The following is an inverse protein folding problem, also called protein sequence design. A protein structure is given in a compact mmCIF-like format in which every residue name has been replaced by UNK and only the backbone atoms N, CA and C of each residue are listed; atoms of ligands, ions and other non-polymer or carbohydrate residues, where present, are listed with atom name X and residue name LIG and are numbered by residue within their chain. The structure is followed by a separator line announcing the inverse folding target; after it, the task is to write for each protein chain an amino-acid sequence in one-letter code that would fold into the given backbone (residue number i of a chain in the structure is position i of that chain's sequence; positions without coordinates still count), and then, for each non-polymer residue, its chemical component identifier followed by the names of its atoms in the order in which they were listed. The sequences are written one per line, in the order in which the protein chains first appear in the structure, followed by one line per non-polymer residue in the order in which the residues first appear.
data_IF_799892784446
#
_entry.id   IF_799892784446
#
_cell.length_a   1.000
_cell.length_b   1.000
_cell.length_c   1.000
_cell.angle_alpha   90.00
_cell.angle_beta   90.00
_cell.angle_gamma   90.00
#
_symmetry.space_group_name_H-M   'P 1'
#
loop_
_entity.id
_entity.type
_entity.pdbx_description
1 polymer ?
#
# COMPACT_ATOMS: atom_id res chain seq x y z
N UNK A 1 22.37 3.08 -26.49
CA UNK A 1 22.30 3.92 -25.49
C UNK A 1 22.08 3.13 -23.72
N UNK A 2 22.92 3.77 -22.79
CA UNK A 2 22.78 3.07 -21.73
C UNK A 2 21.46 3.95 -20.67
N UNK A 3 20.31 3.46 -20.95
CA UNK A 3 18.89 4.46 -20.14
C UNK A 3 19.93 4.29 -18.72
N UNK A 4 19.92 5.84 -18.34
CA UNK A 4 20.31 6.14 -16.55
C UNK A 4 19.05 5.81 -16.02
N UNK A 5 18.79 5.11 -15.25
CA UNK A 5 17.65 5.12 -14.38
C UNK A 5 17.30 6.87 -13.92
N UNK A 6 17.46 7.66 -13.57
CA UNK A 6 16.85 8.80 -13.89
C UNK A 6 16.25 9.60 -14.89
N UNK A 7 16.41 9.02 -16.17
CA UNK A 7 16.15 10.00 -16.93
C UNK A 7 14.81 8.59 -17.99
N UNK A 8 14.67 7.66 -16.96
CA UNK A 8 13.86 6.55 -17.59
C UNK A 8 12.40 6.95 -17.50
N UNK A 9 11.31 7.10 -18.58
CA UNK A 9 10.09 6.98 -18.39
C UNK A 9 9.52 6.58 -17.05
N UNK A 10 10.08 5.54 -17.09
CA UNK A 10 9.45 4.79 -15.83
C UNK A 10 9.66 5.60 -14.06
N UNK A 11 10.81 6.50 -14.18
CA UNK A 11 11.43 7.37 -12.96
C UNK A 11 10.63 8.39 -13.20
N UNK A 12 11.01 8.67 -14.33
CA UNK A 12 9.83 10.18 -14.80
C UNK A 12 8.04 10.48 -14.31
N UNK A 13 7.52 9.49 -14.08
CA UNK A 13 5.93 8.70 -14.08
C UNK A 13 6.06 8.52 -12.61
N UNK A 14 6.95 9.01 -11.48
CA UNK A 14 7.22 8.74 -10.00
C UNK A 14 6.53 9.93 -10.11
N UNK A 15 5.51 9.93 -8.55
CA UNK A 15 5.22 10.87 -7.79
C UNK A 15 6.51 11.28 -6.72
N UNK A 16 6.04 12.01 -5.94
CA UNK A 16 7.35 13.02 -5.20
C UNK A 16 7.43 12.08 -3.86
N UNK A 17 6.20 11.04 -3.79
CA UNK A 17 5.67 10.31 -2.06
C UNK A 17 6.40 8.75 -2.67
N UNK A 18 6.18 8.56 -4.23
CA UNK A 18 7.19 7.19 -4.42
C UNK A 18 8.27 7.28 -4.72
N UNK A 19 8.88 8.55 -4.78
CA UNK A 19 10.35 8.38 -4.53
C UNK A 19 10.72 8.51 -3.18
N UNK A 20 10.19 9.25 -2.42
CA UNK A 20 10.66 9.00 -0.98
C UNK A 20 10.61 8.16 -0.72
N UNK A 21 9.08 7.36 -0.95
CA UNK A 21 9.34 5.64 -0.47
C UNK A 21 10.46 4.85 -0.75
N UNK A 22 10.69 5.26 -2.22
CA UNK A 22 11.84 4.29 -3.31
C UNK A 22 13.36 4.13 -2.10
N UNK A 23 13.36 5.66 -1.90
CA UNK A 23 14.40 6.36 -0.83
C UNK A 23 14.51 5.45 0.59
N UNK A 24 13.32 5.32 0.93
CA UNK A 24 13.06 4.93 2.19
C UNK A 24 14.09 3.22 1.95
N UNK A 25 12.95 2.34 0.97
CA UNK A 25 13.56 0.93 0.91
C UNK A 25 14.90 1.31 0.50
N UNK A 26 15.74 2.12 -0.14
CA UNK A 26 17.21 1.87 0.08
C UNK A 26 17.52 1.91 1.12
N UNK A 27 17.61 2.79 2.07
CA UNK A 27 17.96 3.27 2.89
C UNK A 27 17.83 1.87 4.03
N UNK A 28 16.82 1.28 3.99
CA UNK A 28 17.10 -0.01 4.30
C UNK A 28 17.62 -1.23 3.85
N UNK A 29 18.25 -0.85 2.48
CA UNK A 29 19.59 -1.90 2.00
C UNK A 29 20.81 -2.24 3.37
N UNK A 30 21.06 -3.91 3.44
CA UNK A 30 22.21 -3.81 3.89
C UNK A 30 23.29 -4.70 2.97
N UNK A 31 24.69 -4.03 3.06
CA UNK A 31 25.31 -4.51 2.10
C UNK A 31 26.75 -5.30 2.76
N UNK A 32 27.05 -6.59 1.84
CA UNK A 32 28.56 -6.69 2.36
C UNK A 32 29.60 -6.83 1.20
N UNK A 33 30.60 -6.52 1.46
CA UNK A 33 31.95 -6.48 0.75
C UNK A 33 32.37 -5.63 1.16
N UNK A 34 33.50 -4.86 0.02
CA UNK A 34 34.38 -3.43 0.18
C UNK A 34 34.43 -3.12 -1.28
N UNK A 35 33.69 -1.65 -1.96
CA UNK A 35 33.94 -0.96 -2.86
C UNK A 35 33.36 -1.97 -3.73
N UNK A 36 33.93 -2.29 -4.90
CA UNK A 36 33.13 -3.08 -5.99
C UNK A 36 32.89 -4.08 -5.99
N UNK A 37 32.93 -4.75 -4.85
CA UNK A 37 32.28 -6.26 -4.66
C UNK A 37 31.25 -6.36 -3.53
N UNK A 38 30.20 -5.33 -3.25
CA UNK A 38 29.31 -4.87 -2.44
C UNK A 38 28.28 -5.73 -3.24
N UNK A 39 27.48 -6.97 -2.35
CA UNK A 39 26.59 -7.40 -2.64
C UNK A 39 25.45 -7.07 -1.75
N UNK A 40 24.05 -6.83 -2.31
CA UNK A 40 23.21 -6.39 -1.21
C UNK A 40 22.66 -8.02 -0.48
N UNK A 41 22.51 -8.15 0.45
CA UNK A 41 22.40 -9.13 1.67
C UNK A 41 20.93 -9.36 1.56
N UNK A 42 20.01 -8.42 1.36
CA UNK A 42 18.73 -8.11 2.63
C UNK A 42 17.77 -7.85 1.39
N UNK A 43 18.68 -7.72 -0.51
CA UNK A 43 17.83 -7.53 -1.38
C UNK A 43 16.09 -8.56 -1.31
N UNK A 44 15.26 -8.22 -1.54
CA UNK A 44 13.97 -9.14 -1.38
C UNK A 44 13.52 -9.51 0.30
N UNK A 45 13.93 -8.89 1.07
CA UNK A 45 13.62 -9.02 2.66
C UNK A 45 13.30 -7.45 2.89
N UNK A 46 13.46 -6.54 2.45
CA UNK A 46 13.45 -4.89 2.62
C UNK A 46 12.22 -5.63 3.22
N UNK A 47 11.59 -4.82 4.49
CA UNK A 47 10.47 -3.81 5.09
C UNK A 47 10.26 -2.73 5.47
N UNK A 48 9.36 -1.96 4.84
CA UNK A 48 9.19 -0.95 5.32
C UNK A 48 7.55 -0.30 5.90
N UNK A 49 7.21 -0.36 6.50
CA UNK A 49 6.02 -0.35 7.15
C UNK A 49 5.06 1.14 6.68
N UNK A 50 3.99 1.42 6.74
CA UNK A 50 3.12 2.89 6.51
C UNK A 50 2.98 3.41 7.85
N UNK A 51 3.25 2.72 9.18
CA UNK A 51 3.49 3.25 10.19
C UNK A 51 5.14 4.21 10.33
N UNK A 52 6.18 3.24 9.73
CA UNK A 52 7.21 4.05 9.67
C UNK A 52 7.25 5.04 9.11
N UNK A 53 6.18 5.14 7.48
CA UNK A 53 6.01 6.41 6.76
C UNK A 53 5.78 7.89 7.22
N UNK A 54 4.45 7.17 8.46
CA UNK A 54 4.13 8.23 8.81
C UNK A 54 4.86 9.02 10.33
N UNK A 55 5.75 8.28 10.84
CA UNK A 55 6.88 8.51 11.76
C UNK A 55 7.95 9.31 11.34
N UNK A 56 7.93 9.11 10.43
CA UNK A 56 8.78 9.80 9.18
C UNK A 56 8.48 11.12 8.73
N UNK A 57 7.13 11.07 8.54
CA UNK A 57 6.34 12.58 8.46
C UNK A 57 6.48 12.98 7.07
N UNK A 58 6.31 11.62 6.39
CA UNK A 58 6.27 11.82 4.95
C UNK A 58 4.80 11.47 4.29
N UNK A 59 3.91 11.02 4.94
CA UNK A 59 2.68 11.88 4.26
C UNK A 59 1.84 10.73 5.23
N UNK A 60 0.43 10.60 4.72
CA UNK A 60 -0.70 9.97 5.26
C UNK A 60 -0.42 8.25 5.14
N UNK A 61 -1.52 7.50 5.33
CA UNK A 61 -1.43 5.98 4.99
C UNK A 61 -2.05 6.08 3.81
N UNK A 62 -2.82 6.30 3.67
CA UNK A 62 -3.80 6.59 1.71
C UNK A 62 -2.20 6.99 1.03
N UNK A 63 -1.12 7.67 1.38
CA UNK A 63 -0.12 8.37 0.23
C UNK A 63 0.63 7.36 0.41
N UNK A 64 1.20 6.38 1.63
CA UNK A 64 2.15 5.12 1.45
C UNK A 64 1.28 4.15 0.23
N UNK A 65 0.59 4.13 0.78
CA UNK A 65 -0.55 3.21 0.28
C UNK A 65 -0.27 3.14 -1.56
N UNK A 66 -0.86 4.70 -1.96
CA UNK A 66 -0.66 4.95 -3.45
C UNK A 66 0.51 5.12 -4.37
N UNK A 67 1.97 5.77 -3.11
CA UNK A 67 3.18 5.38 -3.68
C UNK A 67 3.69 4.19 -3.47
N UNK A 68 3.50 3.21 -3.10
CA UNK A 68 3.72 1.66 -2.73
C UNK A 68 3.60 1.03 -4.31
N UNK A 69 2.25 1.14 -4.16
CA UNK A 69 1.48 0.49 -6.13
C UNK A 69 1.73 0.67 -6.77
N UNK A 70 2.14 2.73 -7.19
CA UNK A 70 2.98 3.18 -8.09
C UNK A 70 4.77 2.52 -8.33
N UNK A 71 5.26 2.18 -7.22
CA UNK A 71 6.38 1.58 -7.44
C UNK A 71 6.60 0.05 -8.05
N UNK A 72 5.25 -0.45 -7.14
CA UNK A 72 4.83 -2.40 -7.97
C UNK A 72 4.80 -1.76 -9.61
N UNK A 73 3.59 -0.94 -9.80
CA UNK A 73 3.27 -1.04 -11.02
C UNK A 73 4.21 -0.46 -11.88
N UNK A 74 4.64 0.47 -11.91
CA UNK A 74 6.49 1.14 -12.83
C UNK A 74 7.63 0.13 -13.04
N UNK A 75 7.28 -0.82 -12.09
CA UNK A 75 8.35 -2.36 -11.52
C UNK A 75 10.20 -1.95 -11.16
N UNK A 76 9.68 -0.82 -10.12
CA UNK A 76 10.86 -0.51 -9.49
C UNK A 76 11.31 -1.72 -7.98
N UNK A 77 9.98 -1.99 -7.81
CA UNK A 77 9.66 -3.18 -6.67
C UNK A 77 8.68 -4.25 -6.72
N UNK A 78 9.54 -5.68 -6.19
CA UNK A 78 8.61 -6.52 -6.32
C UNK A 78 8.21 -7.08 -5.08
N UNK A 79 6.81 -7.37 -4.74
CA UNK A 79 6.39 -7.84 -3.83
C UNK A 79 7.14 -9.70 -3.38
N UNK A 80 8.17 -9.96 -2.35
CA UNK A 80 8.41 -10.65 -1.98
C UNK A 80 7.81 -11.94 -1.01
N UNK A 81 6.97 -11.37 -0.61
CA UNK A 81 6.46 -11.89 0.94
C UNK A 81 5.32 -10.71 1.78
N UNK A 82 4.07 -11.77 1.33
CA UNK A 82 2.68 -10.83 1.86
C UNK A 82 2.70 -11.13 3.52
N UNK A 83 2.71 -10.48 4.00
CA UNK A 83 2.65 -10.24 5.34
C UNK A 83 1.02 -9.78 5.72
N UNK A 84 0.62 -9.80 7.11
CA UNK A 84 -0.53 -9.19 7.43
C UNK A 84 -1.18 -10.60 8.19
N UNK A 85 -0.53 -11.59 8.57
CA UNK A 85 -1.37 -12.65 9.42
C UNK A 85 -0.99 -12.20 10.96
N UNK A 86 -0.07 -11.81 12.00
CA UNK A 86 0.73 -11.65 12.58
C UNK A 86 1.02 -10.13 13.27
N UNK A 87 1.02 -10.03 14.18
CA UNK A 87 1.23 -8.18 14.94
C UNK A 87 3.27 -8.59 14.05
N UNK A 88 3.87 -7.58 13.63
CA UNK A 88 5.12 -7.60 13.05
C UNK A 88 5.27 -8.36 11.87
N UNK A 89 4.26 -8.72 11.16
CA UNK A 89 4.55 -9.94 9.94
C UNK A 89 3.98 -8.81 8.70
N UNK A 90 5.17 -7.66 8.43
CA UNK A 90 5.37 -6.96 7.07
C UNK A 90 5.19 -7.70 6.09
N UNK A 91 4.65 -7.05 5.25
CA UNK A 91 5.36 -7.19 3.39
C UNK A 91 6.92 -7.21 3.28
N UNK A 92 7.73 -7.64 2.45
CA UNK A 92 8.76 -7.63 2.72
C UNK A 92 8.91 -7.49 0.56
N UNK A 93 9.91 -6.50 -0.23
CA UNK A 93 10.18 -6.27 -1.33
C UNK A 93 11.06 -6.76 -1.35
N UNK A 94 11.35 -6.60 -3.18
CA UNK A 94 12.48 -7.03 -3.76
C UNK A 94 13.18 -5.51 -4.59
N UNK A 95 14.02 -4.92 -4.45
CA UNK A 95 14.34 -3.46 -5.45
C UNK A 95 14.67 -4.17 -6.42
N UNK A 96 14.33 -3.71 -7.91
CA UNK A 96 14.79 -3.89 -9.00
C UNK A 96 15.36 -3.26 -9.79
N UNK A 97 16.52 -1.90 -9.17
CA UNK A 97 17.11 -0.50 -10.05
C UNK A 97 18.47 -0.82 -9.44
N UNK A 98 18.47 -1.55 -7.88
CA UNK A 98 19.87 -1.34 -7.44
C UNK A 98 20.79 -2.08 -7.98
N UNK A 99 21.89 -2.14 -7.46
CA UNK A 99 23.24 -3.13 -8.46
C UNK A 99 23.37 -4.60 -7.69
N UNK A 100 23.53 -5.42 -8.35
CA UNK A 100 23.66 -6.94 -8.90
C UNK A 100 22.03 -7.85 -9.07
N UNK A 101 21.18 -6.55 -9.65
CA UNK A 101 19.52 -6.94 -10.11
C UNK A 101 19.95 -7.01 -11.85
N UNK A 102 19.79 -8.08 -12.14
CA UNK A 102 20.57 -8.63 -13.74
C UNK A 102 19.47 -7.46 -14.40
N UNK A 103 19.63 -7.02 -15.77
CA UNK A 103 19.45 -6.72 -16.38
C UNK A 103 17.73 -7.07 -16.91
N UNK A 104 17.54 -8.15 -16.98
CA UNK A 104 16.58 -8.96 -17.59
C UNK A 104 15.38 -8.84 -16.37
N UNK A 105 16.00 -8.73 -15.19
CA UNK A 105 14.88 -8.74 -13.97
C UNK A 105 14.46 -7.30 -13.72
N UNK A 106 15.07 -6.18 -14.58
CA UNK A 106 14.93 -4.68 -14.05
C UNK A 106 13.70 -4.46 -15.08
N UNK A 107 12.40 -4.04 -14.09
CA UNK A 107 11.18 -4.41 -15.13
C UNK A 107 10.64 -2.44 -15.66
N UNK A 108 11.17 -1.69 -14.81
CA UNK A 108 11.07 -0.47 -14.87
C UNK A 108 11.92 -0.17 -16.65
N UNK A 109 12.60 -0.78 -17.22
CA UNK A 109 13.30 -0.75 -18.46
C UNK A 109 12.40 -0.94 -19.30
N UNK A 110 11.14 -1.84 -19.24
CA UNK A 110 10.09 -1.93 -20.02
C UNK A 110 9.03 -1.51 -19.72
N UNK A 111 8.74 -0.68 -19.02
CA UNK A 111 7.90 0.75 -19.10
C UNK A 111 7.99 1.74 -20.05
N UNK A 112 7.18 2.28 -21.28
CA UNK A 112 5.53 2.11 -21.05
C UNK A 112 4.96 0.70 -21.36
N UNK A 113 5.83 0.15 -22.26
CA UNK A 113 5.15 -1.35 -23.03
C UNK A 113 4.38 -2.29 -21.65
N UNK A 114 4.95 -2.28 -20.88
CA UNK A 114 5.02 -3.22 -19.84
C UNK A 114 4.73 -2.70 -18.63
N UNK A 115 3.51 -3.23 -17.76
CA UNK A 115 3.39 -3.00 -16.44
C UNK A 115 3.19 -3.65 -15.24
N UNK A 116 3.25 -3.79 -14.17
CA UNK A 116 2.89 -4.65 -12.98
C UNK A 116 1.46 -4.22 -12.01
N UNK A 117 0.92 -3.87 -12.36
CA UNK A 117 -0.45 -3.47 -11.63
C UNK A 117 -0.99 -4.74 -11.01
N UNK A 118 -1.08 -5.73 -12.14
CA UNK A 118 -1.97 -7.25 -11.26
C UNK A 118 -0.79 -7.61 -10.14
N UNK A 119 -0.25 -7.22 -10.00
CA UNK A 119 0.73 -7.51 -9.20
C UNK A 119 0.94 -6.96 -7.12
N UNK A 120 -0.09 -5.81 -7.23
CA UNK A 120 -0.09 -4.91 -6.46
C UNK A 120 -1.44 -5.70 -5.26
N UNK A 121 -0.94 -5.61 -4.26
CA UNK A 121 -1.36 -6.28 -2.88
C UNK A 121 -3.06 -6.12 -3.25
N UNK A 122 -3.72 -6.90 -3.65
CA UNK A 122 -5.08 -6.77 -3.51
C UNK A 122 -5.91 -6.91 -1.88
N UNK A 123 -6.30 -6.20 -1.17
CA UNK A 123 -7.08 -6.61 0.00
C UNK A 123 -7.51 -8.38 0.18
N UNK A 124 -6.95 -8.99 0.94
CA UNK A 124 -7.40 -10.12 0.99
C UNK A 124 -8.94 -10.43 1.84
N UNK A 125 -9.81 -10.63 0.82
CA UNK A 125 -11.23 -11.29 1.18
C UNK A 125 -11.60 -12.39 2.08
N UNK A 126 -10.76 -12.03 3.22
CA UNK A 126 -10.40 -12.65 4.37
C UNK A 126 -11.61 -12.29 5.94
N UNK A 127 -12.15 -11.13 5.07
CA UNK A 127 -13.40 -10.65 6.14
C UNK A 127 -14.70 -11.31 6.17
N UNK A 128 -14.79 -12.67 7.27
CA UNK A 128 -16.21 -13.12 7.69
C UNK A 128 -17.05 -12.20 7.50
N UNK A 129 -18.26 -12.28 7.01
CA UNK A 129 -19.39 -11.37 7.33
C UNK A 129 -19.42 -9.69 6.33
N UNK A 130 -18.14 -9.97 5.60
CA UNK A 130 -18.85 -8.50 4.47
C UNK A 130 -20.19 -8.69 3.57
N UNK A 131 -20.08 -10.04 3.30
CA UNK A 131 -21.43 -10.39 2.48
C UNK A 131 -22.43 -9.92 3.48
N UNK A 132 -22.62 -10.38 5.12
CA UNK A 132 -23.84 -10.35 6.11
C UNK A 132 -23.53 -9.36 6.49
N UNK A 133 -22.52 -8.79 6.56
CA UNK A 133 -22.83 -7.47 7.57
C UNK A 133 -23.82 -6.86 6.86
N UNK A 134 -24.54 -5.78 8.21
CA UNK A 134 -25.72 -5.00 8.14
C UNK A 134 -25.35 -3.87 7.05
N UNK A 135 -25.88 -3.95 5.79
CA UNK A 135 -25.80 -2.87 5.29
C UNK A 135 -26.87 -2.02 5.13
N UNK A 136 -26.71 -0.61 5.57
CA UNK A 136 -27.63 0.45 5.61
C UNK A 136 -27.90 0.63 3.94
N UNK A 137 -29.39 -0.21 4.38
CA UNK A 137 -30.15 0.21 2.93
C UNK A 137 -30.77 1.78 2.92
N UNK A 138 -31.25 2.43 4.07
CA UNK A 138 -31.83 3.80 3.95
C UNK A 138 -31.01 4.31 4.96
N UNK A 139 -30.73 6.05 5.02
CA UNK A 139 -30.31 6.16 6.17
C UNK A 139 -31.75 6.16 6.90
N UNK A 140 -31.70 6.10 8.20
CA UNK A 140 -32.56 5.97 9.33
C UNK A 140 -32.77 7.32 9.70
N UNK A 141 -32.31 8.48 9.62
CA UNK A 141 -31.91 9.67 10.03
C UNK A 141 -32.62 10.15 8.97
N UNK A 142 -34.06 10.70 8.49
CA UNK A 142 -34.83 11.24 7.50
C UNK A 142 -33.86 12.70 7.85
N UNK A 143 -33.59 13.42 8.90
CA UNK A 143 -33.43 14.69 8.55
C UNK A 143 -33.12 15.14 10.65
N UNK A 144 -31.63 15.74 10.45
CA UNK A 144 -30.96 16.23 11.96
C UNK A 144 -29.89 15.40 11.87
N UNK A 145 -28.65 15.89 12.06
CA UNK A 145 -27.38 16.30 12.57
C UNK A 145 -27.64 16.27 13.79
N UNK A 146 -27.23 15.54 15.01
CA UNK A 146 -27.94 16.05 16.38
C UNK A 146 -26.31 16.55 16.82
N UNK A 147 -26.15 17.50 16.27
CA UNK A 147 -25.27 18.70 16.97
C UNK A 147 -25.98 19.46 18.17
N UNK A 148 -25.85 18.68 19.50
CA UNK A 148 -26.11 18.78 20.80
C UNK A 148 -26.06 17.55 21.69
N UNK A 149 -25.22 18.22 23.10
CA UNK A 149 -24.75 17.37 24.13
C UNK A 149 -25.77 16.52 24.50
N UNK A 150 -26.95 16.06 24.17
CA UNK A 150 -27.78 15.17 25.33
C UNK A 150 -28.09 13.76 24.64
N UNK A 151 -27.96 12.92 25.19
CA UNK A 151 -28.47 11.56 24.85
C UNK A 151 -30.19 11.57 24.83
N UNK A 152 -31.23 11.13 24.01
CA UNK A 152 -31.94 10.53 24.13
C UNK A 152 -32.76 9.76 25.86
N UNK A 153 -33.65 10.22 26.10
CA UNK A 153 -34.36 9.43 27.06
C UNK A 153 -35.61 8.98 26.52
N UNK A 154 -35.16 7.97 26.59
CA UNK A 154 -36.11 6.39 25.87
C UNK A 154 -36.13 5.99 24.76
N UNK A 155 -36.01 4.72 24.40
CA UNK A 155 -35.91 4.23 23.31
C UNK A 155 -37.21 3.45 23.33
N UNK A 156 -38.30 4.27 22.40
CA UNK A 156 -39.59 3.62 21.89
C UNK A 156 -39.36 2.90 20.84
N UNK A 157 -39.89 1.32 20.97
CA UNK A 157 -39.55 0.51 20.14
C UNK A 157 -40.53 0.83 19.25
N UNK A 158 -40.34 0.91 17.29
CA UNK A 158 -41.27 1.19 16.28
C UNK A 158 -42.16 -0.11 16.52
N UNK A 159 -43.38 0.17 17.16
CA UNK A 159 -44.49 -1.33 16.50
C UNK A 159 -44.69 -1.11 15.15
N UNK A 160 -44.07 -2.14 14.16
CA UNK A 160 -44.44 -2.55 13.00
C UNK A 160 -45.83 -3.10 12.95
N UNK A 161 -46.52 -2.96 12.40
CA UNK A 161 -47.76 -3.24 12.28
C UNK A 161 -48.95 -3.67 13.11
N UNK A 162 -49.75 -2.71 13.46
CA UNK A 162 -51.32 -3.27 14.20
C UNK A 162 -52.06 -4.19 13.58
N UNK A 163 -52.43 -4.88 13.98
CA UNK A 163 -53.46 -6.04 13.49
C UNK A 163 -54.88 -5.50 12.79
N UNK A 164 -55.25 -5.58 11.64
CA UNK A 164 -57.13 -5.24 11.60
C UNK A 164 -58.03 -6.02 12.21
N UNK A 165 -58.85 -5.12 12.63
CA UNK A 165 -59.91 -5.43 12.74
C UNK A 165 -61.08 -5.96 12.06
#
# INVERSE_FOLDING_TARGET
MHERLFWSEAYQALPKSAVNLMMCFHAELRWNGKKKKQVFSNNGEISFSEAEFKANKLGASQTYINARNQLIRLGFIKVTYRGGMARGDMNKYKLLWVDGVFHHKMRWKRFPNENWEHEIPKVKDYAVGRETRFKKINNTLKNKTLNGTNPPKGLDPISVNPPNE
#
